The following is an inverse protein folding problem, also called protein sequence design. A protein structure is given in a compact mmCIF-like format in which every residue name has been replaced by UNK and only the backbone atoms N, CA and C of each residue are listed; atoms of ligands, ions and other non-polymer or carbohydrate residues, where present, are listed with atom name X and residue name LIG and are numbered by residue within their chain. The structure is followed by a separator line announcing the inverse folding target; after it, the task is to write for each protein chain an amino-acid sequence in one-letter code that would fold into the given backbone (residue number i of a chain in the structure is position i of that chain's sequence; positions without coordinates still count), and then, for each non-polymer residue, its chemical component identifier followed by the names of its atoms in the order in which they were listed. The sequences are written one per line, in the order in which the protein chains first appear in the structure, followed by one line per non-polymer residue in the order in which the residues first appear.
data_IF_174509777241
#
_entry.id   IF_174509777241
#
_cell.length_a   1.000
_cell.length_b   1.000
_cell.length_c   1.000
_cell.angle_alpha   90.00
_cell.angle_beta   90.00
_cell.angle_gamma   90.00
#
_symmetry.space_group_name_H-M   'P 1'
#
loop_
_entity.id
_entity.type
_entity.pdbx_description
1 polymer ?
#
# COMPACT_ATOMS: atom_id res chain seq x y z
N UNK A 1 -6.45 -8.85 -20.90
CA UNK A 1 -5.12 -8.88 -20.03
C UNK A 1 -3.93 -8.60 -19.89
N UNK A 2 -3.65 -7.64 -19.76
CA UNK A 2 -2.10 -7.13 -19.56
C UNK A 2 -1.24 -7.42 -18.76
N UNK A 3 -0.03 -7.40 -19.04
CA UNK A 3 1.20 -7.31 -18.02
C UNK A 3 1.47 -6.08 -17.75
N UNK A 4 1.25 -5.99 -16.30
CA UNK A 4 1.58 -4.17 -16.02
C UNK A 4 3.12 -4.59 -14.93
N UNK A 5 3.98 -3.70 -15.32
CA UNK A 5 5.43 -3.30 -14.43
C UNK A 5 4.95 -2.29 -13.73
N UNK A 6 4.91 -2.50 -12.19
CA UNK A 6 4.77 -1.01 -11.52
C UNK A 6 6.17 -1.38 -11.16
N UNK A 7 7.07 0.35 -11.34
CA UNK A 7 8.48 0.25 -10.89
C UNK A 7 8.57 1.36 -10.08
N UNK A 8 9.13 1.40 -9.03
CA UNK A 8 9.90 2.23 -8.02
C UNK A 8 10.89 3.06 -8.45
N UNK A 9 11.17 4.74 -9.17
CA UNK A 9 11.74 5.47 -9.85
C UNK A 9 12.31 6.45 -8.45
N UNK A 10 13.80 6.43 -9.16
CA UNK A 10 14.12 7.38 -8.05
C UNK A 10 14.94 8.25 -9.37
N UNK A 11 16.65 8.77 -8.96
CA UNK A 11 17.18 9.17 -9.92
C UNK A 11 18.43 8.69 -10.75
N UNK A 12 17.73 7.13 -10.38
CA UNK A 12 18.89 6.19 -11.43
C UNK A 12 17.87 5.51 -12.44
N UNK A 13 18.23 5.54 -13.49
CA UNK A 13 17.00 4.95 -14.73
C UNK A 13 17.50 3.94 -15.03
N UNK A 14 18.97 3.78 -14.62
CA UNK A 14 19.20 1.86 -14.53
C UNK A 14 18.64 0.88 -14.25
N UNK A 15 18.23 1.12 -12.88
CA UNK A 15 16.99 0.70 -12.05
C UNK A 15 15.70 0.40 -12.60
N UNK A 16 15.54 0.92 -13.28
CA UNK A 16 13.93 0.89 -14.14
C UNK A 16 14.47 -0.24 -15.32
N UNK A 17 15.56 0.59 -16.61
CA UNK A 17 15.84 -0.05 -18.01
C UNK A 17 16.15 -1.66 -17.12
N UNK A 18 16.94 -1.98 -15.99
CA UNK A 18 17.06 -3.47 -15.73
C UNK A 18 16.03 -4.07 -15.79
N UNK A 19 14.94 -3.95 -14.90
CA UNK A 19 14.00 -4.36 -14.86
C UNK A 19 13.05 -4.59 -16.18
N UNK A 20 13.21 -3.51 -17.26
CA UNK A 20 12.30 -3.58 -17.96
C UNK A 20 13.14 -4.49 -19.14
N UNK A 21 14.76 -5.34 -18.81
CA UNK A 21 14.71 -6.16 -19.35
C UNK A 21 14.95 -7.64 -19.47
N UNK A 22 14.28 -7.91 -18.09
CA UNK A 22 14.05 -9.13 -17.18
C UNK A 22 12.54 -9.41 -17.16
N UNK A 23 11.74 -8.54 -16.87
CA UNK A 23 10.38 -8.81 -16.67
C UNK A 23 9.68 -8.30 -18.13
N UNK A 24 8.40 -9.45 -18.69
CA UNK A 24 8.03 -8.97 -19.74
C UNK A 24 6.39 -8.18 -19.26
N UNK A 25 6.50 -7.07 -20.00
CA UNK A 25 5.49 -6.24 -20.00
C UNK A 25 4.67 -5.57 -21.29
N UNK A 26 3.72 -5.38 -20.89
CA UNK A 26 2.33 -4.58 -21.77
C UNK A 26 2.41 -2.77 -21.32
N UNK A 27 2.60 -2.88 -19.92
CA UNK A 27 2.32 -1.15 -19.84
C UNK A 27 3.38 -1.24 -18.79
N UNK A 28 3.92 0.08 -18.40
CA UNK A 28 4.52 0.55 -17.26
C UNK A 28 4.30 1.52 -16.51
N UNK A 29 4.47 1.29 -14.94
CA UNK A 29 3.68 2.07 -14.25
C UNK A 29 4.65 2.85 -13.47
N UNK A 30 5.30 4.09 -13.27
CA UNK A 30 6.13 4.25 -12.42
C UNK A 30 5.69 5.10 -11.26
N UNK A 31 6.16 4.51 -9.91
CA UNK A 31 5.91 5.44 -8.77
C UNK A 31 6.58 5.82 -7.87
N UNK A 32 7.06 7.53 -7.88
CA UNK A 32 8.03 8.14 -7.91
C UNK A 32 7.69 9.60 -7.33
N UNK A 33 8.82 10.19 -6.02
CA UNK A 33 8.65 11.18 -6.11
C UNK A 33 8.85 12.53 -6.63
N UNK A 34 8.01 13.76 -6.29
CA UNK A 34 8.40 14.98 -7.07
C UNK A 34 9.51 15.76 -7.84
N UNK A 35 10.49 15.41 -7.09
CA UNK A 35 11.81 15.55 -7.65
C UNK A 35 12.83 14.86 -8.95
N UNK A 36 12.43 13.70 -8.58
CA UNK A 36 12.83 12.45 -9.77
C UNK A 36 11.79 12.65 -10.95
N UNK A 37 10.52 13.25 -10.86
CA UNK A 37 9.66 13.60 -12.00
C UNK A 37 10.05 14.44 -12.81
N UNK A 38 11.59 15.15 -12.47
CA UNK A 38 12.05 16.39 -13.14
C UNK A 38 13.12 15.91 -13.52
N UNK A 39 13.88 14.49 -13.46
CA UNK A 39 14.73 14.00 -13.75
C UNK A 39 14.60 14.17 -15.56
N UNK A 40 15.91 14.29 -16.15
CA UNK A 40 16.19 13.46 -17.21
C UNK A 40 15.81 11.82 -18.11
N UNK A 41 16.20 11.58 -16.82
CA UNK A 41 16.45 9.89 -16.49
C UNK A 41 14.61 9.43 -17.53
N UNK A 42 13.74 10.15 -16.74
CA UNK A 42 12.31 10.18 -16.66
C UNK A 42 11.98 10.21 -18.04
N UNK A 43 12.34 11.00 -18.69
CA UNK A 43 11.92 11.52 -20.46
C UNK A 43 12.58 10.91 -21.17
N UNK A 44 13.96 10.60 -20.85
CA UNK A 44 14.60 9.36 -22.17
C UNK A 44 13.53 7.84 -21.91
N UNK A 45 12.54 7.51 -20.46
CA UNK A 45 11.94 5.84 -20.27
C UNK A 45 11.07 6.61 -21.19
N UNK A 46 10.12 7.54 -20.83
CA UNK A 46 9.05 8.25 -21.72
C UNK A 46 8.64 8.43 -23.07
N UNK A 47 10.37 8.08 -23.23
CA UNK A 47 10.44 8.74 -24.81
C UNK A 47 10.52 7.16 -25.60
N UNK A 48 11.18 6.70 -24.91
CA UNK A 48 11.74 5.04 -25.35
C UNK A 48 10.40 4.02 -25.36
N UNK A 49 9.35 4.23 -24.61
CA UNK A 49 8.07 3.91 -24.14
C UNK A 49 7.71 4.82 -25.30
N UNK A 50 7.00 5.35 -26.07
CA UNK A 50 6.23 6.04 -26.77
C UNK A 50 6.79 5.85 -28.18
N UNK A 51 8.28 5.82 -28.44
CA UNK A 51 9.00 5.30 -29.60
C UNK A 51 8.35 3.90 -29.60
N UNK A 52 8.40 2.54 -28.14
CA UNK A 52 7.97 1.49 -29.01
C UNK A 52 5.98 1.29 -28.70
N UNK A 53 5.56 2.00 -28.94
CA UNK A 53 4.28 2.48 -29.05
C UNK A 53 3.26 2.18 -27.60
N UNK A 54 4.30 2.38 -26.40
CA UNK A 54 4.22 2.59 -25.48
C UNK A 54 3.17 3.86 -24.52
N UNK A 55 2.82 3.77 -23.59
CA UNK A 55 3.09 4.62 -22.34
C UNK A 55 2.98 4.25 -21.24
N UNK A 56 3.81 5.70 -20.48
CA UNK A 56 3.97 5.68 -19.16
C UNK A 56 2.97 6.29 -18.22
N UNK A 57 2.76 5.33 -17.31
CA UNK A 57 1.54 5.99 -16.14
C UNK A 57 2.19 6.78 -15.18
N UNK A 58 1.95 7.84 -14.81
CA UNK A 58 3.17 7.79 -13.34
C UNK A 58 2.39 8.01 -12.22
N UNK A 59 2.93 7.58 -10.86
CA UNK A 59 2.48 7.51 -9.50
C UNK A 59 2.99 8.38 -8.79
N UNK A 60 2.24 9.77 -8.46
CA UNK A 60 3.49 10.91 -7.72
C UNK A 60 2.81 10.23 -6.15
N UNK A 61 4.25 10.28 -5.51
CA UNK A 61 4.07 9.87 -3.80
C UNK A 61 4.71 10.78 -3.29
N UNK A 62 5.02 10.99 -1.81
CA UNK A 62 6.15 11.79 -1.03
C UNK A 62 7.06 9.99 -0.72
N UNK A 63 8.00 10.43 -1.18
CA UNK A 63 9.24 9.18 -1.22
C UNK A 63 10.05 9.06 -0.11
N UNK A 64 9.78 9.91 0.56
CA UNK A 64 9.81 9.94 2.42
C UNK A 64 9.17 9.31 3.52
N UNK A 65 7.84 9.24 3.09
CA UNK A 65 6.66 9.02 3.75
C UNK A 65 6.55 7.63 3.63
N UNK A 66 6.58 6.67 4.59
CA UNK A 66 6.45 5.23 4.20
C UNK A 66 4.76 4.93 3.74
N UNK A 67 3.82 5.39 4.60
CA UNK A 67 2.36 5.47 4.00
C UNK A 67 1.78 6.15 3.09
N UNK A 68 2.55 7.10 2.44
CA UNK A 68 2.05 7.68 0.74
C UNK A 68 3.14 6.63 -0.24
N UNK A 69 4.02 5.84 0.00
CA UNK A 69 5.01 5.24 -0.83
C UNK A 69 3.98 3.86 -0.77
N UNK A 70 3.44 3.21 -0.09
CA UNK A 70 2.93 1.93 -0.17
C UNK A 70 1.30 2.21 -0.76
N UNK A 71 0.65 3.28 -0.43
CA UNK A 71 -0.81 3.65 -0.73
C UNK A 71 -0.82 3.63 -2.10
N UNK A 72 0.25 4.53 -2.63
CA UNK A 72 0.07 4.89 -4.01
C UNK A 72 0.76 3.73 -5.08
N UNK A 73 1.40 3.35 -4.64
CA UNK A 73 2.05 1.41 -5.42
C UNK A 73 0.83 0.88 -5.13
N UNK A 74 -0.02 0.88 -3.66
CA UNK A 74 -1.41 -0.51 -3.98
C UNK A 74 -2.15 0.44 -4.58
N UNK A 75 -2.76 1.49 -4.65
CA UNK A 75 -3.90 1.81 -5.60
C UNK A 75 -3.37 1.80 -6.79
N UNK A 76 -2.10 1.81 -7.51
CA UNK A 76 -1.74 1.44 -8.26
C UNK A 76 -2.27 0.12 -8.87
N UNK A 77 -1.24 -0.77 -8.00
CA UNK A 77 -1.41 -2.30 -8.50
C UNK A 77 -3.01 -3.15 -8.46
N UNK A 78 -4.06 -2.29 -7.31
CA UNK A 78 -5.25 -2.80 -7.11
C UNK A 78 -5.82 -2.48 -8.76
N UNK A 79 -6.22 -1.19 -9.05
CA UNK A 79 -6.61 -0.07 -10.22
C UNK A 79 -6.53 -1.11 -11.68
N UNK A 80 -5.13 -2.09 -11.99
CA UNK A 80 -5.05 -2.91 -13.03
C UNK A 80 -5.63 -4.02 -13.01
N UNK A 81 -5.52 -4.29 -11.06
CA UNK A 81 -5.77 -5.94 -11.18
C UNK A 81 -7.87 -6.21 -11.56
N UNK A 82 -8.23 -4.91 -10.70
CA UNK A 82 -9.59 -4.50 -11.15
C UNK A 82 -9.78 -4.99 -12.65
N UNK A 83 -8.95 -4.04 -13.64
CA UNK A 83 -8.86 -4.17 -15.00
C UNK A 83 -8.70 -5.68 -15.64
N UNK A 84 -8.30 -6.68 -14.74
CA UNK A 84 -7.82 -8.30 -14.93
C UNK A 84 -6.63 -8.27 -15.52
N UNK A 85 -6.03 -7.06 -15.35
CA UNK A 85 -4.45 -7.33 -15.76
C UNK A 85 -3.46 -8.12 -14.71
N UNK A 86 -2.54 -8.97 -15.27
CA UNK A 86 -1.49 -9.06 -14.35
C UNK A 86 -0.30 -8.11 -14.28
N UNK A 87 -0.58 -7.96 -12.76
CA UNK A 87 0.65 -6.98 -12.52
C UNK A 87 1.88 -7.50 -11.38
N UNK A 88 3.29 -7.08 -12.01
CA UNK A 88 4.58 -6.73 -11.52
C UNK A 88 5.35 -5.75 -10.27
N UNK A 89 5.82 -5.60 -9.32
CA UNK A 89 6.41 -5.05 -8.74
C UNK A 89 7.72 -4.95 -8.86
N UNK A 90 8.60 -3.87 -9.63
CA UNK A 90 9.78 -3.99 -9.36
C UNK A 90 10.37 -2.58 -7.87
N UNK A 91 11.07 -2.97 -7.08
CA UNK A 91 11.66 -2.01 -5.95
C UNK A 91 12.77 -2.07 -6.11
N UNK A 92 13.76 -1.63 -7.00
CA UNK A 92 15.10 -1.36 -6.91
C UNK A 92 15.18 0.15 -7.21
N UNK A 93 14.14 0.95 -7.52
CA UNK A 93 14.59 2.12 -7.94
C UNK A 93 14.35 3.03 -6.38
N UNK A 94 14.74 4.26 -6.58
CA UNK A 94 13.75 5.70 -5.42
C UNK A 94 14.78 5.29 -4.09
N UNK A 95 14.26 5.98 -3.20
CA UNK A 95 14.33 5.74 -1.75
C UNK A 95 14.53 4.81 -1.21
N UNK A 96 14.99 4.40 0.00
CA UNK A 96 14.97 2.85 0.73
C UNK A 96 13.36 2.58 1.02
N UNK A 97 12.83 4.06 2.03
CA UNK A 97 11.18 3.99 2.05
C UNK A 97 10.18 4.06 1.24
N UNK A 98 10.40 4.43 -0.56
CA UNK A 98 9.58 4.39 -1.38
C UNK A 98 9.89 2.45 -1.99
N UNK A 99 11.58 1.79 -2.13
CA UNK A 99 11.19 0.32 -2.38
C UNK A 99 10.31 -0.28 -1.16
N UNK A 100 10.93 0.09 0.12
CA UNK A 100 9.95 -0.93 1.19
C UNK A 100 8.08 -0.44 1.40
N UNK A 101 8.20 0.48 0.82
CA UNK A 101 6.63 0.64 0.38
C UNK A 101 5.85 0.13 -0.29
N UNK A 102 6.76 -0.03 -1.65
CA UNK A 102 6.12 -0.53 -2.86
C UNK A 102 5.95 -2.08 -2.12
N UNK A 103 7.06 -2.70 -1.91
CA UNK A 103 7.43 -4.04 -1.24
C UNK A 103 6.14 -4.19 -0.60
N UNK A 104 5.93 -3.19 0.69
CA UNK A 104 4.79 -3.93 1.31
C UNK A 104 3.17 -4.17 0.17
N UNK A 105 3.27 -3.03 -0.50
CA UNK A 105 2.25 -3.04 -1.16
C UNK A 105 1.67 -4.14 -2.03
N UNK A 106 3.13 -4.52 -2.78
CA UNK A 106 2.82 -6.11 -3.36
C UNK A 106 2.96 -7.23 -2.14
N UNK A 107 3.48 -7.28 -1.07
CA UNK A 107 2.75 -7.83 -0.13
C UNK A 107 0.86 -7.78 0.00
N UNK A 108 0.81 -6.97 0.57
CA UNK A 108 -0.46 -6.98 0.82
C UNK A 108 -1.26 -6.93 0.00
N UNK A 109 -1.48 -6.75 -1.73
CA UNK A 109 -2.19 -7.00 -3.32
C UNK A 109 -1.65 -8.76 -3.23
N UNK A 110 -1.12 -9.42 -2.65
CA UNK A 110 -0.96 -10.99 -3.34
C UNK A 110 0.43 -10.52 -4.52
N UNK A 111 1.11 -10.06 -5.36
CA UNK A 111 1.47 -9.58 -6.64
C UNK A 111 2.88 -10.09 -6.25
N UNK A 112 3.57 -10.49 -7.43
CA UNK A 112 5.04 -10.66 -7.51
C UNK A 112 5.71 -9.36 -7.59
N UNK A 113 6.73 -9.46 -6.60
CA UNK A 113 7.65 -8.36 -6.56
C UNK A 113 9.23 -8.81 -6.60
N UNK A 114 9.76 -8.11 -7.83
CA UNK A 114 11.56 -7.94 -8.01
C UNK A 114 12.28 -6.78 -7.41
N UNK A 115 13.61 -6.87 -7.38
CA UNK A 115 14.85 -6.52 -7.38
C UNK A 115 15.33 -6.68 -8.77
N UNK A 116 15.80 -5.82 -9.35
CA UNK A 116 16.39 -6.30 -10.53
C UNK A 116 17.14 -5.14 -10.41
N UNK A 117 18.66 -5.56 -10.55
CA UNK A 117 19.87 -5.08 -11.60
C UNK A 117 20.74 -5.74 -11.88
N UNK A 118 22.14 -6.41 -11.43
CA UNK A 118 22.69 -6.73 -12.66
C UNK A 118 21.62 -7.79 -12.87
N UNK A 119 20.99 -8.74 -12.08
CA UNK A 119 20.05 -9.65 -12.59
C UNK A 119 18.80 -9.54 -11.82
N UNK A 120 17.38 -10.26 -12.20
CA UNK A 120 16.06 -10.18 -11.83
C UNK A 120 16.01 -10.80 -10.20
N UNK A 121 15.92 -10.87 -9.36
CA UNK A 121 15.64 -11.27 -7.96
C UNK A 121 14.36 -11.47 -7.46
N UNK A 122 13.70 -12.41 -7.58
CA UNK A 122 12.47 -12.41 -6.78
C UNK A 122 12.46 -12.67 -5.53
N UNK A 123 11.44 -11.15 -4.75
CA UNK A 123 11.30 -11.60 -3.61
C UNK A 123 10.22 -12.15 -3.46
N UNK A 124 10.17 -12.94 -2.00
CA UNK A 124 9.57 -14.11 -0.96
C UNK A 124 8.11 -13.50 -0.92
N UNK A 125 7.35 -12.82 -1.71
CA UNK A 125 5.81 -12.37 -1.62
C UNK A 125 4.50 -13.27 -1.61
N UNK A 126 4.38 -13.73 -0.76
CA UNK A 126 3.64 -15.22 -0.45
C UNK A 126 2.15 -14.28 -1.22
N UNK A 127 1.49 -15.27 -1.75
CA UNK A 127 -0.12 -15.08 -2.36
C UNK A 127 -1.03 -15.38 -1.64
N UNK A 128 -2.14 -14.41 -1.36
CA UNK A 128 -2.75 -14.71 -0.50
C UNK A 128 -2.69 -14.51 1.16
N UNK A 129 -2.19 -13.79 1.27
CA UNK A 129 -1.53 -13.62 2.52
C UNK A 129 -2.01 -12.23 2.81
N UNK A 130 -2.63 -11.44 3.50
CA UNK A 130 -2.58 -9.88 3.65
C UNK A 130 -2.67 -9.69 4.79
N UNK A 131 -2.41 -8.19 5.21
CA UNK A 131 -2.34 -8.14 6.11
C UNK A 131 -2.98 -7.81 7.85
N UNK A 132 -4.49 -7.27 6.40
CA UNK A 132 -6.00 -8.11 7.50
C UNK A 132 -6.47 -9.31 7.79
N UNK A 133 -5.73 -10.13 7.09
CA UNK A 133 -6.17 -11.58 7.20
C UNK A 133 -5.49 -11.79 8.79
N UNK A 134 -4.69 -11.23 9.37
CA UNK A 134 -3.80 -11.19 10.64
C UNK A 134 -4.78 -11.08 11.95
N UNK A 135 -5.38 -9.64 10.97
CA UNK A 135 -6.71 -9.28 12.20
C UNK A 135 -7.78 -10.06 12.54
N UNK A 136 -8.39 -10.13 13.46
CA UNK A 136 -9.99 -10.83 13.87
C UNK A 136 -11.26 -10.18 13.22
N UNK A 137 -12.25 -10.27 12.93
CA UNK A 137 -13.20 -9.77 12.41
C UNK A 137 -13.55 -8.29 13.16
N UNK A 138 -13.97 -8.46 14.53
CA UNK A 138 -13.76 -7.30 15.52
C UNK A 138 -12.80 -6.48 15.04
N UNK A 139 -12.08 -6.88 15.41
CA UNK A 139 -10.41 -5.54 15.20
C UNK A 139 -10.45 -5.31 13.85
N UNK A 140 -10.83 -5.81 12.40
CA UNK A 140 -10.99 -5.24 11.76
C UNK A 140 -12.39 -4.00 11.72
N UNK A 141 -13.30 -4.49 12.30
CA UNK A 141 -14.69 -3.69 11.84
C UNK A 141 -13.96 -2.46 13.00
N UNK A 142 -13.36 -2.35 14.28
CA UNK A 142 -13.24 -1.36 14.85
C UNK A 142 -12.28 -0.16 14.10
N UNK A 143 -10.91 -0.79 13.42
CA UNK A 143 -10.03 0.13 12.47
C UNK A 143 -11.13 0.32 11.34
N UNK A 144 -12.04 -0.31 10.89
CA UNK A 144 -12.72 0.23 9.77
C UNK A 144 -13.53 1.60 10.08
N UNK A 145 -13.90 1.51 11.55
CA UNK A 145 -14.85 2.31 11.92
C UNK A 145 -14.00 3.78 12.01
N UNK A 146 -13.19 4.02 13.03
CA UNK A 146 -12.47 5.15 13.21
C UNK A 146 -11.60 5.67 12.04
N UNK A 147 -12.72 6.86 11.50
CA UNK A 147 -12.18 7.84 10.56
C UNK A 147 -11.92 8.88 11.00
N UNK A 148 -12.22 9.45 12.95
CA UNK A 148 -12.15 10.20 13.70
C UNK A 148 -12.17 9.70 14.79
N UNK A 149 -11.73 10.55 15.97
CA UNK A 149 -12.21 9.59 17.36
C UNK A 149 -13.33 9.46 17.53
N UNK A 150 -14.09 8.69 18.24
CA UNK A 150 -15.22 8.21 18.60
C UNK A 150 -15.36 7.69 19.87
N UNK A 151 -16.50 7.97 20.96
CA UNK A 151 -16.59 7.73 22.26
C UNK A 151 -16.90 5.92 21.97
N UNK A 152 -16.03 5.28 22.81
CA UNK A 152 -16.04 3.36 22.83
C UNK A 152 -17.20 3.33 22.95
N UNK A 153 -18.55 3.70 23.62
CA UNK A 153 -20.24 3.44 23.84
C UNK A 153 -20.59 3.35 22.05
N UNK A 154 -20.19 4.66 21.65
CA UNK A 154 -21.20 4.74 20.12
C UNK A 154 -20.47 3.99 19.13
N UNK A 155 -18.77 3.61 19.49
CA UNK A 155 -18.18 2.54 18.36
C UNK A 155 -19.05 1.08 18.80
N UNK A 156 -19.25 0.59 19.69
CA UNK A 156 -19.60 -0.07 20.30
C UNK A 156 -21.61 -0.44 19.55
N UNK A 157 -21.91 0.60 19.96
CA UNK A 157 -23.27 0.30 19.55
C UNK A 157 -23.39 0.25 17.47
N UNK A 158 -22.73 0.82 17.43
CA UNK A 158 -22.22 0.71 16.04
C UNK A 158 -22.13 -0.39 15.37
N UNK A 159 -21.26 -1.39 15.94
CA UNK A 159 -20.74 -2.49 15.76
C UNK A 159 -21.88 -3.44 16.13
N UNK A 160 -22.53 -3.52 16.93
CA UNK A 160 -23.49 -4.08 17.50
C UNK A 160 -24.66 -4.37 15.91
N UNK A 161 -24.89 -3.22 15.68
CA UNK A 161 -25.60 -3.03 14.81
C UNK A 161 -24.98 -3.66 13.49
N UNK A 162 -24.08 -4.09 13.59
CA UNK A 162 -23.23 -4.91 12.13
C UNK A 162 -23.13 -6.38 12.66
N UNK A 163 -23.70 -6.65 13.72
CA UNK A 163 -23.67 -8.56 14.22
C UNK A 163 -22.23 -8.44 15.36
N UNK A 164 -21.34 -7.66 15.30
CA UNK A 164 -20.47 -7.75 16.58
C UNK A 164 -21.41 -7.56 18.09
N UNK A 165 -20.91 -8.72 18.58
CA UNK A 165 -20.81 -8.95 20.29
C UNK A 165 -20.33 -7.24 21.10
N UNK A 166 -20.89 -6.80 22.11
CA UNK A 166 -20.29 -6.11 22.55
C UNK A 166 -18.94 -6.54 23.71
N UNK A 167 -19.21 -7.69 24.01
CA UNK A 167 -17.48 -8.64 24.44
C UNK A 167 -16.60 -8.41 23.65
N UNK A 168 -17.24 -8.76 22.18
CA UNK A 168 -15.89 -8.81 21.36
C UNK A 168 -15.28 -7.55 20.33
N UNK A 169 -16.33 -6.56 20.59
CA UNK A 169 -15.74 -5.03 19.80
C UNK A 169 -14.90 -4.80 21.52
N UNK A 170 -15.13 -4.46 22.92
CA UNK A 170 -14.51 -4.27 23.78
C UNK A 170 -13.25 -5.27 23.63
N UNK A 171 -13.16 -6.19 23.78
CA UNK A 171 -11.66 -7.11 23.83
C UNK A 171 -11.16 -6.55 22.56
N UNK A 172 -11.45 -6.12 21.20
CA UNK A 172 -11.44 -5.45 20.25
C UNK A 172 -10.44 -4.31 20.28
N UNK A 173 -10.94 -3.47 21.18
CA UNK A 173 -10.50 -2.05 21.38
C UNK A 173 -9.55 -2.31 21.91
N UNK A 174 -9.29 -3.11 23.65
CA UNK A 174 -8.22 -4.05 24.64
C UNK A 174 -6.97 -4.00 23.73
N UNK A 175 -7.33 -5.07 22.98
CA UNK A 175 -6.28 -5.96 22.09
C UNK A 175 -5.26 -4.54 21.23
N UNK A 176 -6.33 -4.11 20.16
CA UNK A 176 -5.78 -2.76 19.00
C UNK A 176 -5.18 -1.92 19.95
N UNK A 177 -5.52 -1.73 21.22
CA UNK A 177 -4.55 -0.79 21.90
C UNK A 177 -3.00 -1.34 22.29
N UNK A 178 -2.94 -2.75 23.06
CA UNK A 178 -1.70 -3.65 23.38
C UNK A 178 -0.98 -3.47 22.09
N UNK A 179 -1.43 -3.45 20.55
CA UNK A 179 -0.83 -3.64 19.04
C UNK A 179 -0.20 -2.84 19.15
N UNK A 180 -0.83 -1.75 20.11
CA UNK A 180 -0.22 0.08 19.71
C UNK A 180 -1.07 0.59 17.97
N UNK A 181 -2.32 0.31 17.82
CA UNK A 181 -2.79 0.44 16.83
C UNK A 181 -4.46 1.28 17.00
N UNK A 182 -4.39 1.46 18.01
CA UNK A 182 -5.74 2.52 18.58
C UNK A 182 -5.02 2.78 19.90
N UNK A 183 -5.65 4.83 20.65
CA UNK A 183 -5.23 5.23 21.20
C UNK A 183 -6.48 5.05 22.24
N UNK A 184 -6.91 5.56 23.82
CA UNK A 184 -7.97 5.21 24.27
C UNK A 184 -7.65 6.47 25.32
N UNK A 185 -8.38 7.77 25.66
CA UNK A 185 -8.02 8.33 25.85
C UNK A 185 -9.58 8.39 26.92
N UNK A 186 -9.62 9.12 28.06
CA UNK A 186 -10.59 9.41 28.86
C UNK A 186 -10.76 10.93 28.50
N UNK A 187 -11.85 11.68 27.60
CA UNK A 187 -11.97 12.78 27.72
C UNK A 187 -14.02 13.48 27.82
N UNK A 188 -13.86 14.02 29.27
CA UNK A 188 -14.80 14.43 29.47
C UNK A 188 -15.94 13.53 30.23
N UNK A 189 -15.03 12.79 31.12
CA UNK A 189 -15.67 11.29 31.58
C UNK A 189 -16.00 10.51 30.78
N UNK A 190 -15.65 10.32 29.48
CA UNK A 190 -16.17 9.09 28.22
C UNK A 190 -15.08 8.19 27.94
N UNK A 191 -14.84 7.50 27.35
CA UNK A 191 -13.41 6.30 26.62
C UNK A 191 -13.64 7.10 25.25
N UNK A 192 -12.50 7.75 24.55
CA UNK A 192 -12.77 8.01 23.67
C UNK A 192 -11.69 6.99 22.77
N UNK A 193 -11.67 6.61 21.29
CA UNK A 193 -10.96 5.59 20.72
C UNK A 193 -10.86 6.39 19.92
N UNK A 194 -9.14 6.52 19.68
CA UNK A 194 -8.84 7.20 18.06
C UNK A 194 -7.95 6.07 17.20
N UNK A 195 -7.25 6.11 16.14
CA UNK A 195 -6.27 5.75 15.50
C UNK A 195 -4.56 6.14 16.37
N UNK A 196 -4.15 5.34 16.45
CA UNK A 196 -2.35 5.51 17.12
C UNK A 196 -2.04 5.62 15.00
N UNK A 197 -1.09 6.57 15.13
CA UNK A 197 -0.67 6.78 13.88
C UNK A 197 -0.38 5.68 13.19
N UNK A 198 0.15 4.27 13.32
CA UNK A 198 0.46 3.02 12.82
C UNK A 198 -0.89 2.50 13.02
N UNK A 199 -2.19 2.56 13.23
CA UNK A 199 -3.21 2.03 13.34
C UNK A 199 -3.90 3.05 12.02
N UNK A 200 -3.69 4.09 11.59
CA UNK A 200 -3.86 4.82 10.23
C UNK A 200 -3.79 4.30 9.42
N UNK A 201 -2.35 3.87 9.32
CA UNK A 201 -2.13 3.18 8.22
C UNK A 201 -3.06 1.74 7.82
N UNK A 202 -2.96 0.97 8.79
CA UNK A 202 -3.87 -0.40 8.93
C UNK A 202 -5.28 -0.48 8.06
N UNK A 203 -6.16 0.99 9.37
CA UNK A 203 -7.24 1.76 8.61
C UNK A 203 -7.37 2.35 7.17
N UNK A 204 -6.70 2.43 6.91
CA UNK A 204 -6.70 3.18 5.21
C UNK A 204 -6.31 1.85 4.24
N UNK A 205 -5.95 1.11 4.60
CA UNK A 205 -5.40 -0.72 3.94
C UNK A 205 -6.96 -0.67 3.74
N UNK A 206 -7.52 -1.10 4.83
CA UNK A 206 -9.04 -1.57 5.33
C UNK A 206 -10.01 -1.17 4.89
N UNK A 207 -9.89 0.17 5.01
CA UNK A 207 -11.59 1.16 3.77
C UNK A 207 -11.70 0.94 2.65
N UNK A 208 -11.19 -0.05 1.49
CA UNK A 208 -11.29 0.08 0.10
C UNK A 208 -11.92 -1.53 -0.20
N UNK A 209 -12.26 -2.25 0.79
CA UNK A 209 -13.34 -3.68 0.34
C UNK A 209 -14.76 -3.57 0.56
#
# INVERSE_FOLDING_TARGET
MARVLVSTYGFEESKVLGALRWLPYDRLVLVAGGRSLRERGLRRIEEAERAAGGRVEVVRVDPFDLASCFRGTLEAIERHRRAGDEVRVNVSGGTKVLADGALLAAFQAGVEAWHCEDKAVRLPVLRGVRFEDRLPPAQRAVLGSLRRPVPAARLVDRLRARGHSEAAVQAAILSLREQGLVEVAITRGAAVVSLDPRGEWFARSLVKL
#
